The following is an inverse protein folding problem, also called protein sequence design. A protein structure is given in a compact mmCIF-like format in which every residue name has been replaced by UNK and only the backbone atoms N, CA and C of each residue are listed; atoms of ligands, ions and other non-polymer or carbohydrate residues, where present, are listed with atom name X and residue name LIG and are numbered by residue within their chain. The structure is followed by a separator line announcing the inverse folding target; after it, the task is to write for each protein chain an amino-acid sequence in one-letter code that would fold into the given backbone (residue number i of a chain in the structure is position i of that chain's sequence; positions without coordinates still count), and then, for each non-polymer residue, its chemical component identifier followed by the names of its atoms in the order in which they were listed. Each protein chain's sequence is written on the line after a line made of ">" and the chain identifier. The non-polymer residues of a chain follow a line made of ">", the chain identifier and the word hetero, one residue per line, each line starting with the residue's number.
data_IF_888351054986
#
_entry.id   IF_888351054986
#
_cell.length_a   1.000
_cell.length_b   1.000
_cell.length_c   1.000
_cell.angle_alpha   90.00
_cell.angle_beta   90.00
_cell.angle_gamma   90.00
#
_symmetry.space_group_name_H-M   'P 1'
#
loop_
_entity.id
_entity.type
_entity.pdbx_description
1 polymer ?
#
# COMPACT_ATOMS: atom_id res chain seq x y z
N UNK A 1 9.94 7.01 -32.99
CA UNK A 1 11.41 7.01 -32.66
C UNK A 1 11.90 6.97 -31.08
N UNK A 2 12.09 6.20 -30.74
CA UNK A 2 11.79 5.41 -28.94
C UNK A 2 13.83 5.85 -28.94
N UNK A 3 13.79 6.76 -27.96
CA UNK A 3 15.25 7.62 -27.65
C UNK A 3 15.76 6.39 -26.71
N UNK A 4 16.73 5.88 -27.47
CA UNK A 4 18.11 4.31 -26.58
C UNK A 4 18.27 6.15 -25.29
N UNK A 5 17.68 5.25 -23.89
CA UNK A 5 18.19 5.97 -23.16
C UNK A 5 19.53 5.27 -22.31
N UNK A 6 20.81 5.87 -23.06
CA UNK A 6 21.81 5.49 -22.70
C UNK A 6 22.14 5.50 -21.04
N UNK A 7 22.04 4.99 -20.25
CA UNK A 7 22.27 5.26 -18.59
C UNK A 7 23.92 5.30 -18.71
N UNK A 8 24.00 6.29 -17.90
CA UNK A 8 25.96 6.36 -17.51
C UNK A 8 26.04 4.82 -16.71
N UNK A 9 27.43 5.31 -16.38
CA UNK A 9 28.05 3.90 -15.53
C UNK A 9 27.81 4.05 -14.19
N UNK A 10 26.88 3.34 -13.54
CA UNK A 10 26.40 4.13 -12.27
C UNK A 10 26.18 2.81 -11.01
N UNK A 11 26.07 3.25 -9.84
CA UNK A 11 25.88 2.29 -8.89
C UNK A 11 24.61 2.17 -8.03
N UNK A 12 23.81 1.01 -7.44
CA UNK A 12 23.10 1.61 -6.40
C UNK A 12 22.79 0.41 -5.45
N UNK A 13 21.52 0.80 -4.35
CA UNK A 13 21.82 0.18 -3.04
C UNK A 13 20.04 -1.06 -3.52
N UNK A 14 19.93 -2.29 -3.54
CA UNK A 14 18.60 -2.94 -3.17
C UNK A 14 18.43 -2.64 -1.78
N UNK A 15 17.20 -1.97 -0.93
CA UNK A 15 16.76 -2.01 0.08
C UNK A 15 15.43 -1.85 -0.06
N UNK A 16 14.47 -2.99 0.61
CA UNK A 16 12.94 -3.04 0.77
C UNK A 16 12.86 -1.97 1.85
N UNK A 17 11.70 -1.10 1.89
CA UNK A 17 11.12 -0.42 2.70
C UNK A 17 11.35 -1.03 3.66
N UNK A 18 10.82 -2.20 4.07
CA UNK A 18 10.17 -2.73 5.24
C UNK A 18 11.53 -3.00 6.11
N UNK A 19 12.65 -2.59 5.08
CA UNK A 19 14.12 -3.29 6.31
C UNK A 19 14.63 -2.25 6.53
N UNK A 20 14.38 -1.10 6.26
CA UNK A 20 14.58 0.21 7.20
C UNK A 20 14.56 -0.13 8.68
N UNK A 21 15.24 0.66 9.49
CA UNK A 21 15.09 0.53 10.94
C UNK A 21 13.74 1.84 11.23
N UNK A 22 13.00 1.24 12.29
CA UNK A 22 12.00 1.56 12.80
C UNK A 22 11.38 1.30 14.07
N UNK A 23 11.10 2.47 15.10
CA UNK A 23 10.90 2.02 15.96
C UNK A 23 9.42 1.18 16.29
N UNK A 24 8.90 1.15 15.30
CA UNK A 24 6.81 0.51 14.74
C UNK A 24 7.29 -0.77 14.07
N UNK A 25 8.41 -1.75 14.34
CA UNK A 25 8.27 -2.83 13.78
C UNK A 25 8.50 -3.61 12.16
N UNK A 26 8.45 -2.12 11.53
CA UNK A 26 8.37 -1.70 10.06
C UNK A 26 9.09 -1.02 9.82
N UNK A 27 10.38 -0.63 8.52
CA UNK A 27 10.62 0.55 8.50
C UNK A 27 9.51 0.72 7.41
N UNK A 28 9.80 2.82 7.23
CA UNK A 28 8.26 3.12 6.93
C UNK A 28 9.52 4.54 5.77
N UNK A 29 8.56 5.23 5.70
CA UNK A 29 8.76 6.23 4.43
C UNK A 29 9.58 7.35 5.59
N UNK A 30 9.74 7.02 6.78
CA UNK A 30 9.81 8.07 8.16
C UNK A 30 11.57 8.43 7.82
N UNK A 31 12.45 9.27 8.99
CA UNK A 31 13.31 9.45 9.12
C UNK A 31 14.53 8.50 8.62
N UNK A 32 14.24 7.23 9.30
CA UNK A 32 15.53 6.27 8.20
C UNK A 32 15.83 6.25 6.87
N UNK A 33 14.53 6.20 6.57
CA UNK A 33 14.41 6.38 4.72
C UNK A 33 14.87 7.52 4.42
N UNK A 34 14.86 8.95 4.72
CA UNK A 34 15.50 10.06 5.00
C UNK A 34 16.83 9.66 4.49
N UNK A 35 17.42 9.34 5.78
CA UNK A 35 18.61 8.80 6.20
C UNK A 35 19.74 8.08 5.59
N UNK A 36 18.61 7.43 5.19
CA UNK A 36 19.28 6.01 4.08
C UNK A 36 19.67 6.75 2.66
N UNK A 37 18.32 7.24 2.02
CA UNK A 37 19.06 8.41 1.07
C UNK A 37 19.99 9.11 0.98
N UNK A 38 20.24 10.15 1.84
CA UNK A 38 21.85 10.80 2.33
C UNK A 38 22.96 9.60 2.18
N UNK A 39 22.43 8.58 2.71
CA UNK A 39 23.74 7.60 3.02
C UNK A 39 24.28 6.87 1.06
N UNK A 40 22.56 6.90 0.99
CA UNK A 40 23.16 6.80 -0.49
C UNK A 40 23.78 7.79 -1.57
N UNK A 41 23.30 8.62 -1.27
CA UNK A 41 24.45 10.00 -2.25
C UNK A 41 25.59 10.22 -1.53
N UNK A 42 25.80 10.05 -0.09
CA UNK A 42 27.53 10.34 0.29
C UNK A 42 28.51 9.07 -0.07
N UNK A 43 27.81 8.01 -0.31
CA UNK A 43 28.22 6.66 -1.19
C UNK A 43 28.15 6.88 -2.48
N UNK A 44 28.08 7.90 -2.96
CA UNK A 44 28.49 7.98 -4.48
C UNK A 44 27.15 7.22 -5.48
N UNK A 45 26.18 6.43 -4.79
CA UNK A 45 25.37 5.72 -5.55
C UNK A 45 24.13 6.78 -6.15
N UNK A 46 23.58 5.89 -7.46
CA UNK A 46 22.88 7.22 -8.15
C UNK A 46 21.60 6.54 -8.26
N UNK A 47 21.35 5.25 -7.77
CA UNK A 47 19.97 4.24 -7.47
C UNK A 47 19.92 3.74 -6.26
N UNK A 48 18.23 3.80 -5.72
CA UNK A 48 18.05 2.94 -4.39
C UNK A 48 16.79 2.18 -5.36
N UNK A 49 16.72 0.56 -5.63
CA UNK A 49 15.99 -0.07 -5.55
C UNK A 49 15.10 -0.65 -4.50
N UNK A 50 13.76 -0.65 -4.76
CA UNK A 50 13.49 -0.82 -3.77
C UNK A 50 11.95 -2.49 -4.28
N UNK A 51 11.87 -3.24 -3.79
CA UNK A 51 10.91 -4.06 -4.11
C UNK A 51 9.23 -3.81 -4.11
N UNK A 52 8.68 -4.51 -4.63
CA UNK A 52 6.85 -3.96 -4.91
C UNK A 52 5.89 -3.44 -3.48
N UNK A 53 5.95 -1.96 -3.40
CA UNK A 53 5.59 -1.24 -2.33
C UNK A 53 3.29 -1.65 -2.61
N UNK A 54 3.27 -2.49 -2.60
CA UNK A 54 1.87 -2.55 -2.68
C UNK A 54 1.64 -3.10 -1.75
N UNK A 55 -0.18 -3.23 -0.77
CA UNK A 55 -0.53 -3.73 0.44
C UNK A 55 -0.66 -5.49 0.18
N UNK A 56 0.79 -6.19 1.34
CA UNK A 56 0.49 -7.28 0.76
C UNK A 56 -0.72 -8.06 1.53
N UNK A 57 -0.78 -9.31 0.55
CA UNK A 57 -1.75 -10.15 1.27
C UNK A 57 -1.24 -11.24 2.13
N UNK A 58 -1.98 -12.54 2.56
CA UNK A 58 -1.46 -13.14 3.45
C UNK A 58 -0.30 -14.11 2.92
N UNK A 59 0.55 -14.14 3.71
CA UNK A 59 2.49 -14.82 3.46
C UNK A 59 3.05 -13.32 3.36
N UNK A 60 2.87 -12.28 3.51
CA UNK A 60 3.49 -10.90 3.57
C UNK A 60 4.64 -11.04 2.02
N UNK A 61 4.25 -11.45 1.63
CA UNK A 61 5.21 -11.43 0.05
C UNK A 61 4.55 -9.97 -0.49
N UNK A 62 5.82 -9.64 -0.96
CA UNK A 62 5.13 -7.53 -1.32
C UNK A 62 4.83 -8.29 -3.45
N UNK A 63 5.35 -9.72 -3.96
CA UNK A 63 4.81 -10.06 -5.31
C UNK A 63 3.05 -10.36 -5.10
N UNK A 64 2.57 -10.32 -4.03
CA UNK A 64 1.23 -11.30 -4.02
C UNK A 64 0.19 -9.78 -3.08
N UNK A 65 0.30 -8.72 -3.68
CA UNK A 65 -0.86 -7.39 -3.38
C UNK A 65 -2.06 -7.81 -3.34
N UNK A 66 -2.95 -7.19 -2.63
CA UNK A 66 -4.15 -6.94 -3.02
C UNK A 66 -5.07 -5.79 -4.19
N UNK A 67 -3.83 -5.08 -4.33
CA UNK A 67 -3.99 -4.30 -5.79
C UNK A 67 -2.55 -4.13 -6.64
N UNK A 68 -2.77 -3.85 -7.56
CA UNK A 68 -1.44 -2.99 -8.44
C UNK A 68 -0.88 -1.97 -8.52
N UNK A 69 -1.79 -1.22 -7.91
CA UNK A 69 -1.79 0.35 -7.70
C UNK A 69 -1.97 0.54 -6.20
N UNK A 70 -2.48 -0.02 -5.09
CA UNK A 70 -2.61 0.91 -3.96
C UNK A 70 -1.17 0.66 -2.58
N UNK A 71 -0.99 1.50 -2.18
CA UNK A 71 0.46 1.73 -1.18
C UNK A 71 0.14 0.33 -0.23
N UNK A 72 1.05 -0.08 0.63
CA UNK A 72 0.95 -0.79 2.15
C UNK A 72 0.80 0.23 2.66
N UNK A 73 -0.24 0.05 3.45
CA UNK A 73 -0.55 0.91 4.86
C UNK A 73 0.48 1.12 5.61
N UNK A 74 0.95 -0.04 5.77
CA UNK A 74 2.09 -0.31 6.89
C UNK A 74 3.75 0.47 6.29
N UNK A 75 3.64 1.07 5.39
CA UNK A 75 5.11 1.62 4.97
C UNK A 75 4.43 3.39 5.70
N UNK A 76 3.51 3.87 5.98
CA UNK A 76 3.13 4.97 6.42
C UNK A 76 3.98 5.44 8.03
N UNK A 77 4.44 6.44 8.15
CA UNK A 77 5.07 6.45 9.28
C UNK A 77 4.47 7.36 10.08
N UNK A 78 4.42 6.50 11.35
CA UNK A 78 3.69 7.11 12.36
C UNK A 78 3.88 8.41 12.99
N UNK A 79 5.08 8.63 12.94
CA UNK A 79 6.19 10.16 13.35
C UNK A 79 5.43 11.37 12.95
N UNK A 80 5.66 11.08 11.43
CA UNK A 80 5.17 12.05 10.44
C UNK A 80 3.37 12.61 10.60
N UNK A 81 2.79 10.97 11.25
CA UNK A 81 1.74 11.70 11.72
C UNK A 81 1.45 11.99 13.05
N UNK A 82 2.17 11.94 13.62
CA UNK A 82 2.41 13.09 14.82
C UNK A 82 2.62 14.43 14.76
N UNK A 83 4.03 14.73 13.96
CA UNK A 83 4.30 15.90 13.44
C UNK A 83 2.66 17.06 12.79
N UNK A 84 1.72 15.97 12.31
CA UNK A 84 0.95 17.06 11.59
C UNK A 84 -0.01 17.05 12.38
N UNK A 85 0.07 16.33 13.63
CA UNK A 85 -0.98 16.26 14.73
C UNK A 85 -2.02 15.40 14.94
N UNK A 86 -1.96 14.29 13.43
CA UNK A 86 -2.64 12.98 13.46
C UNK A 86 -3.33 11.86 14.58
N UNK A 87 -1.76 12.17 15.41
CA UNK A 87 -1.49 11.22 16.24
C UNK A 87 -1.09 12.27 17.50
N UNK A 88 -1.74 11.90 18.86
CA UNK A 88 -0.78 12.03 19.88
C UNK A 88 0.47 12.04 19.95
N UNK A 89 1.14 12.86 20.47
CA UNK A 89 2.76 12.16 21.00
C UNK A 89 2.53 10.79 21.82
N UNK A 90 3.61 9.71 21.71
CA UNK A 90 3.28 8.78 22.51
C UNK A 90 2.75 7.32 22.32
N UNK A 91 1.31 7.82 22.06
CA UNK A 91 -0.30 7.27 21.41
C UNK A 91 0.38 5.71 20.47
N UNK A 92 1.30 5.65 19.51
CA UNK A 92 1.85 5.02 19.01
C UNK A 92 2.87 3.53 19.75
N UNK A 93 3.57 4.46 20.48
CA UNK A 93 4.73 3.89 21.44
C UNK A 93 3.92 2.92 22.37
N UNK A 94 2.30 3.22 22.76
CA UNK A 94 1.88 2.12 23.52
C UNK A 94 1.22 0.95 23.04
N UNK A 95 1.30 0.63 22.00
CA UNK A 95 1.16 -0.64 20.92
C UNK A 95 2.51 -1.55 21.09
N UNK A 96 2.01 -2.96 20.89
CA UNK A 96 3.48 -4.19 20.44
C UNK A 96 3.67 -3.99 19.65
N UNK A 97 4.99 -4.03 18.92
CA UNK A 97 5.33 -3.67 17.44
C UNK A 97 6.32 -4.90 17.39
N UNK A 98 6.34 -5.99 18.62
CA UNK A 98 7.23 -7.18 18.36
C UNK A 98 8.35 -7.38 19.63
N UNK A 99 8.93 -7.98 19.63
CA UNK A 99 9.82 -8.51 20.51
C UNK A 99 11.26 -8.61 19.87
N UNK A 100 11.20 -8.28 18.25
CA UNK A 100 12.70 -7.84 17.58
C UNK A 100 12.92 -6.61 16.49
N UNK A 101 14.12 -5.92 16.70
CA UNK A 101 14.84 -5.06 16.34
C UNK A 101 15.09 -5.57 14.47
N UNK A 102 15.34 -6.96 14.44
CA UNK A 102 15.83 -7.59 13.00
C UNK A 102 14.71 -8.33 12.15
N UNK A 103 13.81 -8.05 12.38
CA UNK A 103 12.53 -9.17 12.29
C UNK A 103 11.43 -8.83 12.04
N UNK A 104 10.72 -8.18 10.84
CA UNK A 104 9.25 -7.75 10.74
C UNK A 104 8.26 -8.78 11.59
N UNK A 105 7.56 -8.89 12.41
CA UNK A 105 6.31 -9.50 12.65
C UNK A 105 5.50 -8.94 12.17
N UNK A 106 4.72 -9.52 11.36
CA UNK A 106 3.62 -9.32 10.57
C UNK A 106 2.46 -9.29 11.28
N UNK A 107 2.27 -10.48 11.97
CA UNK A 107 0.85 -10.69 12.73
C UNK A 107 0.61 -9.36 13.61
N UNK A 108 1.92 -9.06 14.52
CA UNK A 108 1.75 -7.86 15.53
C UNK A 108 1.77 -6.55 14.95
N UNK A 109 1.97 -6.54 13.68
CA UNK A 109 1.87 -5.49 12.71
C UNK A 109 0.15 -5.08 12.35
N UNK A 110 -0.13 -6.43 11.99
CA UNK A 110 -1.33 -6.45 11.83
C UNK A 110 -2.56 -5.94 12.76
N UNK A 111 -2.14 -6.42 13.76
CA UNK A 111 -2.87 -6.31 15.07
C UNK A 111 -3.07 -4.74 15.65
N UNK A 112 -1.34 -4.37 15.40
CA UNK A 112 -1.43 -3.01 15.93
C UNK A 112 -1.52 -1.49 14.96
N UNK A 113 -0.86 -1.67 14.03
CA UNK A 113 -1.09 -0.55 12.70
C UNK A 113 -2.46 0.21 12.39
N UNK A 114 -3.36 -0.80 12.27
CA UNK A 114 -3.95 -0.52 11.58
C UNK A 114 -5.19 -0.02 13.14
N UNK A 115 -5.27 -0.37 14.44
CA UNK A 115 -5.70 0.38 15.43
C UNK A 115 -5.11 1.65 15.26
N UNK A 116 -3.77 2.16 15.05
CA UNK A 116 -3.00 3.29 15.24
C UNK A 116 -4.03 4.38 14.06
N UNK A 117 -3.54 4.02 12.76
CA UNK A 117 -4.32 4.49 11.55
C UNK A 117 -5.45 4.63 11.99
N UNK A 118 -6.59 3.97 12.53
CA UNK A 118 -7.53 4.68 12.96
C UNK A 118 -7.76 6.15 13.32
N UNK A 119 -6.65 6.06 14.49
CA UNK A 119 -7.47 6.81 15.49
C UNK A 119 -6.34 8.08 14.58
N UNK A 120 -5.38 7.96 13.81
CA UNK A 120 -5.09 8.65 12.81
C UNK A 120 -6.45 9.14 11.90
N UNK A 121 -7.02 8.45 11.17
CA UNK A 121 -8.08 8.62 10.18
C UNK A 121 -9.47 9.44 10.74
N UNK A 122 -9.49 8.86 12.19
CA UNK A 122 -10.97 9.88 13.00
C UNK A 122 -10.30 11.50 13.40
N UNK A 123 -8.80 11.66 13.55
CA UNK A 123 -8.45 12.71 13.61
C UNK A 123 -8.14 13.65 12.41
N UNK A 124 -7.53 12.77 11.36
CA UNK A 124 -7.53 13.92 9.67
C UNK A 124 -9.05 13.66 9.39
N UNK A 125 -10.19 13.19 9.86
CA UNK A 125 -11.95 13.60 9.12
C UNK A 125 -12.35 15.07 10.24
N UNK A 126 -11.83 14.73 11.51
CA UNK A 126 -12.20 16.18 12.44
C UNK A 126 -11.36 17.05 12.10
N UNK A 127 -10.03 16.97 11.55
CA UNK A 127 -9.18 18.24 10.98
C UNK A 127 -9.79 18.90 9.46
N UNK A 128 -10.13 17.57 8.80
CA UNK A 128 -10.60 18.21 7.38
C UNK A 128 -12.00 19.06 7.40
N UNK A 129 -12.73 18.79 8.11
CA UNK A 129 -14.26 19.53 8.79
C UNK A 129 -13.92 20.76 8.94
N UNK A 130 -12.58 21.07 9.47
CA UNK A 130 -12.14 23.08 9.87
C UNK A 130 -11.35 23.30 8.88
N UNK A 131 -10.11 22.69 8.08
CA UNK A 131 -9.61 22.54 7.57
C UNK A 131 -9.96 22.26 5.41
N UNK A 132 -10.62 23.75 5.16
CA UNK A 132 -10.78 23.18 3.77
C UNK A 132 -9.63 23.51 2.92
N UNK A 133 -8.74 23.55 2.79
CA UNK A 133 -7.62 23.36 2.47
C UNK A 133 -7.15 21.81 2.20
N UNK A 134 -6.92 21.67 3.47
CA UNK A 134 -7.29 19.89 3.73
C UNK A 134 -7.73 19.38 2.99
N UNK A 135 -9.26 19.65 3.43
CA UNK A 135 -10.23 18.92 2.37
C UNK A 135 -10.34 18.53 1.10
N UNK A 136 -9.88 20.29 0.37
CA UNK A 136 -9.65 20.38 -1.19
C UNK A 136 -8.41 19.03 -1.46
N UNK A 137 -7.62 19.20 -0.76
CA UNK A 137 -6.50 18.74 -1.41
C UNK A 137 -6.82 16.67 -1.53
N UNK A 138 -7.58 16.43 -0.12
CA UNK A 138 -8.25 14.94 0.12
C UNK A 138 -9.15 14.85 -1.04
N UNK A 139 -10.18 15.59 -1.69
CA UNK A 139 -10.96 15.46 -2.39
C UNK A 139 -10.67 15.40 -4.13
N UNK A 140 -9.36 16.53 -3.74
CA UNK A 140 -8.75 16.35 -5.35
C UNK A 140 -7.75 14.68 -5.36
N UNK A 141 -6.86 13.94 -4.37
CA UNK A 141 -6.80 13.11 -4.51
C UNK A 141 -7.50 11.64 -4.83
N UNK A 142 -8.88 12.30 -4.29
CA UNK A 142 -9.56 10.89 -4.51
C UNK A 142 -9.87 10.92 -5.90
N UNK A 143 -10.41 12.15 -6.35
CA UNK A 143 -10.79 12.29 -7.61
C UNK A 143 -10.06 11.82 -8.75
N UNK A 144 -8.95 12.28 -8.80
CA UNK A 144 -7.24 12.17 -9.58
C UNK A 144 -7.09 10.58 -9.73
N UNK A 145 -7.60 10.07 -8.43
CA UNK A 145 -7.25 7.96 -8.43
C UNK A 145 -8.61 7.48 -8.38
N UNK A 146 -9.53 7.58 -8.76
CA UNK A 146 -11.45 7.51 -8.97
C UNK A 146 -11.22 5.77 -9.56
N UNK A 147 -10.31 5.54 -10.80
CA UNK A 147 -10.18 4.53 -11.68
C UNK A 147 -10.13 3.38 -10.63
N UNK A 148 -9.30 3.33 -9.74
CA UNK A 148 -8.32 2.21 -8.97
C UNK A 148 -8.83 2.09 -7.67
N UNK A 149 -8.62 3.56 -7.19
CA UNK A 149 -8.81 3.91 -5.63
C UNK A 149 -10.49 3.02 -5.15
N UNK A 150 -11.42 3.85 -5.90
CA UNK A 150 -12.58 3.40 -5.46
C UNK A 150 -12.85 2.23 -5.42
N UNK A 151 -12.81 1.40 -6.17
CA UNK A 151 -12.75 -0.17 -6.11
C UNK A 151 -12.03 -0.89 -5.27
N UNK A 152 -10.30 -0.75 -4.57
CA UNK A 152 -9.71 -1.15 -4.01
C UNK A 152 -10.39 -0.73 -3.02
N UNK A 153 -11.14 0.38 -2.48
CA UNK A 153 -11.15 0.85 -1.25
C UNK A 153 -12.35 -0.01 -0.53
N UNK A 154 -13.64 -0.20 -2.10
CA UNK A 154 -14.88 -0.70 -1.40
C UNK A 154 -13.84 -2.45 -0.97
N UNK A 155 -13.71 -3.03 -1.83
CA UNK A 155 -12.68 -4.50 -1.95
C UNK A 155 -12.35 -4.52 -0.27
N UNK A 156 -11.25 -4.03 -0.22
CA UNK A 156 -11.19 -3.70 1.35
C UNK A 156 -11.68 -3.63 2.40
N UNK A 157 -12.56 -2.83 1.89
CA UNK A 157 -13.91 -2.60 3.54
C UNK A 157 -15.04 -3.92 3.44
N UNK A 158 -14.81 -4.59 2.09
CA UNK A 158 -15.43 -5.58 2.35
C UNK A 158 -14.81 -6.97 2.52
N UNK A 159 -13.62 -6.97 2.18
CA UNK A 159 -12.60 -8.23 3.13
C UNK A 159 -12.27 -7.91 4.29
N UNK A 160 -12.13 -6.84 5.02
CA UNK A 160 -12.43 -6.31 6.13
C UNK A 160 -14.03 -7.07 7.27
N UNK A 161 -14.54 -6.29 6.49
CA UNK A 161 -16.50 -7.26 6.88
C UNK A 161 -16.80 -8.60 6.90
N UNK A 162 -16.01 -9.02 6.18
CA UNK A 162 -15.71 -10.97 5.76
C UNK A 162 -14.49 -11.29 6.56
N UNK A 163 -14.29 -10.80 8.25
CA UNK A 163 -13.01 -11.15 8.21
C UNK A 163 -11.82 -11.97 7.26
N UNK A 164 -11.27 -11.09 6.49
CA UNK A 164 -10.12 -10.73 5.45
C UNK A 164 -10.61 -12.06 4.76
N UNK A 165 -11.33 -13.17 4.65
CA UNK A 165 -11.29 -13.95 3.86
C UNK A 165 -11.08 -13.69 2.44
N UNK A 166 -10.68 -14.26 1.50
CA UNK A 166 -10.91 -14.37 -0.16
C UNK A 166 -11.84 -14.05 -0.67
N UNK A 167 -12.21 -12.84 -1.69
CA UNK A 167 -13.16 -12.57 -2.33
C UNK A 167 -14.16 -13.80 -2.65
N UNK A 168 -13.24 -14.72 -3.02
CA UNK A 168 -13.73 -15.94 -3.80
C UNK A 168 -14.96 -17.16 -3.03
N UNK A 169 -14.65 -16.70 -1.32
CA UNK A 169 -15.13 -17.19 -0.26
C UNK A 169 -16.57 -16.25 -0.04
N UNK A 170 -16.43 -14.94 -0.56
CA UNK A 170 -17.98 -14.57 -0.44
C UNK A 170 -19.26 -14.28 -0.40
N UNK A 171 -20.55 -14.59 -0.45
CA UNK A 171 -21.61 -14.64 -0.79
C UNK A 171 -21.78 -14.11 -2.49
N UNK A 172 -22.54 -14.94 -3.27
CA UNK A 172 -22.35 -14.98 -4.98
C UNK A 172 -22.47 -13.43 -5.26
N UNK A 173 -23.13 -12.69 -4.19
CA UNK A 173 -24.48 -11.69 -4.78
C UNK A 173 -23.11 -10.26 -4.92
N UNK A 174 -22.30 -10.58 -3.87
CA UNK A 174 -21.01 -9.36 -4.10
C UNK A 174 -19.77 -10.03 -3.92
N UNK A 175 -19.76 -11.39 -4.31
CA UNK A 175 -18.45 -12.01 -5.31
C UNK A 175 -18.86 -11.80 -6.61
N UNK A 176 -19.79 -12.18 -7.48
CA UNK A 176 -20.51 -11.44 -8.94
C UNK A 176 -20.60 -10.15 -8.76
N UNK A 177 -20.41 -9.31 -8.11
CA UNK A 177 -20.52 -7.92 -7.74
C UNK A 177 -21.96 -7.06 -8.86
N UNK A 178 -22.97 -8.06 -8.36
CA UNK A 178 -24.68 -7.52 -8.55
C UNK A 178 -24.79 -5.65 -8.00
N UNK A 179 -24.99 -5.11 -9.23
CA UNK A 179 -25.33 -3.93 -8.95
C UNK A 179 -25.65 -3.09 -7.66
N UNK A 180 -26.75 -3.71 -7.36
CA UNK A 180 -27.66 -3.63 -6.18
C UNK A 180 -27.02 -3.84 -4.66
N UNK A 181 -26.27 -5.03 -4.88
CA UNK A 181 -25.09 -5.49 -3.70
C UNK A 181 -24.24 -4.39 -3.81
N UNK A 182 -23.30 -4.32 -4.42
CA UNK A 182 -22.36 -3.36 -4.41
C UNK A 182 -22.49 -2.15 -4.27
N UNK A 183 -23.98 -1.80 -4.35
CA UNK A 183 -24.62 -0.16 -4.02
C UNK A 183 -24.46 -0.20 -2.69
N UNK A 184 -24.99 -1.58 -2.05
CA UNK A 184 -25.71 -1.64 -0.51
C UNK A 184 -24.36 -1.99 0.25
N UNK A 185 -23.54 -2.29 0.07
CA UNK A 185 -22.04 -2.60 0.73
C UNK A 185 -21.32 -1.22 0.74
N UNK A 186 -21.45 -0.72 -0.79
CA UNK A 186 -20.54 0.98 -0.99
C UNK A 186 -21.23 1.57 0.48
N UNK A 187 -22.64 1.65 0.67
CA UNK A 187 -23.69 2.77 1.50
C UNK A 187 -23.44 1.74 2.84
N UNK A 188 -23.65 0.41 3.25
CA UNK A 188 -23.14 0.26 4.46
C UNK A 188 -21.64 0.11 5.22
N UNK A 189 -20.74 0.38 4.48
CA UNK A 189 -19.40 0.19 4.35
C UNK A 189 -18.73 1.63 4.14
N UNK A 190 -19.43 3.04 4.46
CA UNK A 190 -18.88 3.85 3.62
C UNK A 190 -17.70 4.74 4.52
N UNK A 191 -17.90 4.78 5.67
CA UNK A 191 -16.89 5.02 6.59
C UNK A 191 -15.83 4.31 6.88
N UNK A 192 -15.46 3.12 6.48
CA UNK A 192 -14.18 2.13 6.20
C UNK A 192 -13.73 2.02 4.61
N UNK A 193 -14.59 2.15 3.81
CA UNK A 193 -14.58 2.90 2.17
C UNK A 193 -13.43 4.47 2.89
N UNK A 194 -13.93 5.58 3.72
CA UNK A 194 -13.18 6.20 3.84
C UNK A 194 -11.62 6.45 4.31
N UNK A 195 -11.69 5.57 5.82
CA UNK A 195 -10.86 5.19 6.04
C UNK A 195 -9.34 4.45 5.10
N UNK A 196 -9.66 3.38 4.16
CA UNK A 196 -8.78 3.17 3.11
C UNK A 196 -8.80 4.16 2.03
N UNK A 197 -9.54 4.91 1.99
CA UNK A 197 -8.82 6.21 0.95
C UNK A 197 -7.73 7.09 1.85
N UNK A 198 -8.60 7.35 3.22
CA UNK A 198 -7.67 8.01 4.40
C UNK A 198 -5.76 7.28 3.89
N UNK A 199 -5.49 5.93 3.86
CA UNK A 199 -4.75 5.20 4.04
C UNK A 199 -4.14 5.48 2.56
N UNK A 200 -4.56 5.03 1.65
CA UNK A 200 -4.02 5.83 0.23
C UNK A 200 -3.32 7.26 0.07
N UNK A 201 -4.36 8.06 1.03
CA UNK A 201 -3.77 9.52 0.70
C UNK A 201 -2.67 9.86 1.08
N UNK A 202 -2.23 9.30 2.60
CA UNK A 202 -1.32 9.53 3.74
C UNK A 202 0.11 8.60 3.10
N UNK A 203 -0.28 7.36 2.92
CA UNK A 203 0.36 7.15 2.22
C UNK A 203 1.57 7.39 0.67
N UNK A 204 0.50 7.63 -0.23
CA UNK A 204 1.11 8.39 -1.48
C UNK A 204 1.77 10.42 -1.02
N UNK A 205 1.06 10.39 -0.43
CA UNK A 205 1.63 11.86 0.27
C UNK A 205 3.14 11.64 0.96
N UNK A 206 3.24 10.60 1.87
CA UNK A 206 4.68 10.46 2.46
C UNK A 206 5.84 9.98 0.93
N UNK A 207 5.15 9.07 0.36
CA UNK A 207 6.19 8.33 -0.49
C UNK A 207 6.31 9.63 -1.82
N UNK A 208 5.30 10.53 -2.35
CA UNK A 208 5.93 11.22 -3.01
C UNK A 208 6.96 12.62 -2.16
N UNK A 209 6.91 13.04 -1.02
CA UNK A 209 7.85 13.90 0.01
C UNK A 209 8.81 13.44 0.01
N UNK A 210 9.15 11.82 0.87
CA UNK A 210 10.40 10.92 0.21
C UNK A 210 11.30 11.05 -1.42
N UNK A 211 9.84 10.62 -2.14
CA UNK A 211 10.97 10.48 -3.73
C UNK A 211 10.97 11.75 -4.03
N UNK A 212 10.67 13.15 -3.74
CA UNK A 212 11.00 14.63 -4.05
C UNK A 212 12.59 14.35 -3.68
N UNK A 213 12.80 14.03 -2.18
CA UNK A 213 14.12 14.27 -1.31
C UNK A 213 15.05 13.34 -2.27
N UNK A 214 14.66 11.81 -2.18
CA UNK A 214 15.63 11.52 -3.01
C UNK A 214 16.19 12.06 -4.12
N UNK A 215 14.96 12.31 -4.97
CA UNK A 215 15.61 12.87 -6.27
C UNK A 215 16.54 13.94 -6.58
N UNK A 216 16.17 15.07 -5.68
CA UNK A 216 16.63 15.80 -5.73
C UNK A 216 18.19 16.02 -4.83
N UNK A 217 18.93 14.85 -4.30
CA UNK A 217 20.17 14.05 -4.50
C UNK A 217 21.18 13.71 -5.09
N UNK A 218 19.75 13.54 -6.33
CA UNK A 218 20.27 12.88 -7.38
C UNK A 218 20.51 11.22 -7.79
N UNK A 219 19.53 10.86 -6.80
CA UNK A 219 19.22 9.54 -6.40
C UNK A 219 17.82 8.98 -7.31
N UNK A 220 18.14 8.05 -8.39
CA UNK A 220 16.71 7.82 -9.25
C UNK A 220 16.18 6.34 -8.18
N UNK A 221 15.06 6.30 -7.89
CA UNK A 221 14.60 4.96 -7.56
C UNK A 221 13.88 4.22 -7.81
N UNK A 222 14.68 2.92 -8.27
CA UNK A 222 13.96 1.73 -9.23
C UNK A 222 13.05 0.98 -8.75
N UNK A 223 11.67 0.73 -9.19
CA UNK A 223 10.56 0.02 -8.55
C UNK A 223 10.60 -1.55 -9.11
N UNK A 224 9.79 -1.70 -8.50
CA UNK A 224 9.82 -3.27 -8.96
C UNK A 224 7.84 -3.86 -9.15
N UNK A 225 7.23 -4.19 -10.20
CA UNK A 225 6.51 -4.30 -10.82
C UNK A 225 6.23 -6.06 -11.33
N UNK A 226 5.28 -6.86 -10.25
CA UNK A 226 5.40 -8.60 -10.80
C UNK A 226 4.19 -8.25 -12.02
N UNK A 227 4.70 -9.17 -13.30
CA UNK A 227 4.21 -9.76 -14.14
C UNK A 227 2.72 -9.49 -14.38
N UNK A 228 2.09 -10.93 -13.11
CA UNK A 228 0.78 -10.80 -12.69
C UNK A 228 0.47 -10.09 -11.34
N UNK A 229 -0.88 -10.00 -11.27
CA UNK A 229 -1.62 -9.67 -10.01
C UNK A 229 -1.78 -11.11 -8.93
N UNK A 230 -2.43 -10.63 -7.51
CA UNK A 230 -2.77 -12.15 -6.85
C UNK A 230 -4.05 -12.30 -7.34
N UNK A 231 -4.74 -13.26 -7.35
CA UNK A 231 -6.32 -13.81 -7.94
C UNK A 231 -7.05 -13.23 -6.31
N UNK A 232 -6.78 -13.10 -5.14
CA UNK A 232 -7.08 -12.20 -4.33
C UNK A 232 -6.73 -11.08 -4.25
N UNK A 233 -7.12 -10.39 -5.35
CA UNK A 233 -7.35 -8.90 -5.10
C UNK A 233 -8.18 -7.86 -5.72
N UNK A 234 -8.55 -6.79 -5.38
CA UNK A 234 -9.49 -5.85 -6.19
C UNK A 234 -8.82 -5.65 -7.68
N UNK A 235 -8.31 -5.62 -7.88
CA UNK A 235 -7.57 -5.98 -9.56
C UNK A 235 -9.05 -7.02 -10.51
N UNK A 236 -8.57 -8.60 -10.08
CA UNK A 236 -9.54 -9.42 -10.29
C UNK A 236 -10.93 -9.62 -10.04
N UNK A 237 -11.10 -8.82 -8.80
CA UNK A 237 -12.86 -8.67 -8.18
C UNK A 237 -13.26 -7.77 -8.79
N UNK A 238 -12.80 -6.65 -9.50
CA UNK A 238 -13.04 -5.71 -10.18
C UNK A 238 -13.49 -5.68 -11.85
N UNK A 239 -12.45 -5.85 -12.12
CA UNK A 239 -12.25 -6.44 -13.81
C UNK A 239 -11.69 -7.36 -14.08
N UNK A 240 -13.17 -9.04 -14.20
CA UNK A 240 -12.74 -10.28 -14.20
C UNK A 240 -12.55 -10.72 -15.84
N UNK A 241 -12.85 -9.20 -16.47
CA UNK A 241 -13.26 -9.71 -18.46
C UNK A 241 -11.53 -9.73 -18.83
N UNK A 242 -10.52 -9.08 -17.97
CA UNK A 242 -9.28 -8.71 -18.31
C UNK A 242 -8.47 -10.12 -17.75
N UNK A 243 -8.93 -10.97 -16.99
CA UNK A 243 -8.44 -12.75 -16.42
C UNK A 243 -8.96 -13.65 -17.66
N UNK A 244 -8.57 -14.54 -17.48
CA UNK A 244 -8.93 -15.84 -17.72
C UNK A 244 -9.54 -16.55 -16.62
N UNK A 245 -10.89 -16.53 -16.70
CA UNK A 245 -12.10 -16.67 -15.76
C UNK A 245 -13.07 -17.75 -16.26
N UNK A 246 -14.02 -18.24 -15.12
CA UNK A 246 -15.03 -19.33 -15.85
C UNK A 246 -16.32 -18.38 -15.50
N UNK A 247 -17.21 -18.83 -16.03
CA UNK A 247 -18.51 -18.16 -15.23
C UNK A 247 -18.63 -18.18 -14.07
N UNK A 248 -17.89 -18.72 -13.37
CA UNK A 248 -18.18 -18.00 -11.84
C UNK A 248 -16.92 -18.01 -11.02
N UNK A 249 -16.13 -16.92 -11.54
CA UNK A 249 -15.58 -16.05 -12.03
C UNK A 249 -14.16 -16.82 -11.40
N UNK A 250 -13.52 -18.30 -11.35
CA UNK A 250 -12.63 -18.79 -11.13
C UNK A 250 -11.81 -19.25 -11.91
N UNK A 251 -10.38 -19.29 -11.62
CA UNK A 251 -9.37 -19.50 -13.08
C UNK A 251 -9.30 -20.72 -13.33
N UNK A 252 -9.28 -20.59 -14.92
CA UNK A 252 -9.42 -21.58 -15.90
C UNK A 252 -7.88 -22.13 -16.04
N UNK A 253 -6.70 -21.37 -16.27
CA UNK A 253 -5.74 -21.34 -15.91
C UNK A 253 -4.84 -20.50 -14.86
N UNK A 254 -3.74 -20.89 -14.64
CA UNK A 254 -2.70 -20.11 -13.69
C UNK A 254 -1.57 -19.98 -13.92
N UNK A 255 -0.70 -19.07 -13.62
CA UNK A 255 0.41 -18.88 -14.22
C UNK A 255 1.13 -19.78 -13.39
N UNK A 256 2.60 -20.37 -14.04
CA UNK A 256 3.53 -21.04 -13.53
C UNK A 256 5.08 -20.90 -14.64
N UNK A 257 5.80 -21.69 -14.21
CA UNK A 257 6.79 -22.25 -15.03
C UNK A 257 7.22 -23.71 -15.32
N UNK A 258 7.29 -24.08 -16.46
CA UNK A 258 7.49 -25.23 -16.90
C UNK A 258 8.78 -26.03 -16.27
N UNK A 259 8.88 -26.97 -16.03
CA UNK A 259 9.82 -27.99 -15.55
C UNK A 259 11.23 -27.38 -16.20
N UNK A 260 12.37 -27.36 -15.64
CA UNK A 260 13.64 -26.99 -16.65
C UNK A 260 14.72 -28.34 -15.75
N UNK A 261 16.05 -27.94 -16.04
CA UNK A 261 17.32 -28.59 -14.99
C UNK A 261 17.81 -28.01 -14.13
N UNK A 262 16.62 -27.11 -13.36
CA UNK A 262 17.36 -26.36 -12.21
C UNK A 262 15.75 -26.95 -10.82
N UNK A 263 14.57 -27.12 -11.81
CA UNK A 263 13.33 -27.47 -10.95
C UNK A 263 12.74 -28.42 -11.81
#
# INVERSE_FOLDING_TARGET
>A
MGRVQHFDRSAGILMPVSSLPSPYGIGTFGRAAYEFADFVAESGHSYWQVLPLGQTSYGDSPYQSFSAFAGNPYFIDLDMLTDEGLLEEGYASEFDWGDSEKYVDYGRLFESRYIVLDRAFQNFMSKCSSDGELSGRYEEFKKANHSWLDEYSLYMACKEHFDYVSWTEWDDDIRLRIPETVTKYAQQLADRIEFWNFCQYEFFEQWNRLKCYVNARGIQIIGDIPIYVAPDSADVWAHPDVFLLDGNLRPLKVAGVPPDAFT
#
